data_IF_779092021498
#
_entry.id   IF_779092021498
#
_cell.length_a   1.000
_cell.length_b   1.000
_cell.length_c   1.000
_cell.angle_alpha   90.00
_cell.angle_beta   90.00
_cell.angle_gamma   90.00
#
_symmetry.space_group_name_H-M   'P 1'
#
loop_
_entity.id
_entity.type
_entity.pdbx_description
1 polymer ?
#
# COMPACT_ATOMS: atom_id res chain seq x y z
N UNK A 1 -27.18 9.83 -72.18
CA UNK A 1 -26.14 8.96 -71.53
C UNK A 1 -25.62 9.66 -70.59
N UNK A 2 -25.39 8.87 -69.34
CA UNK A 2 -25.82 9.08 -68.08
C UNK A 2 -23.98 9.14 -67.81
N UNK A 3 -23.17 10.27 -67.75
CA UNK A 3 -22.02 10.50 -66.71
C UNK A 3 -22.55 9.77 -65.29
N UNK A 4 -21.20 8.87 -65.11
CA UNK A 4 -21.15 7.96 -64.02
C UNK A 4 -20.15 9.44 -63.16
N UNK A 5 -20.78 10.21 -62.01
CA UNK A 5 -19.99 10.32 -60.65
C UNK A 5 -19.25 8.80 -59.76
N UNK A 6 -18.16 8.45 -60.33
CA UNK A 6 -17.35 7.54 -58.57
C UNK A 6 -17.21 8.54 -57.28
N UNK A 7 -18.18 8.30 -56.29
CA UNK A 7 -17.61 8.57 -54.99
C UNK A 7 -16.92 7.01 -54.55
N UNK A 8 -15.99 7.82 -54.15
CA UNK A 8 -14.35 6.69 -53.02
C UNK A 8 -15.17 6.94 -52.29
N UNK A 9 -15.73 5.90 -51.76
CA UNK A 9 -15.94 5.54 -50.36
C UNK A 9 -14.79 5.23 -49.44
N UNK A 10 -14.36 6.55 -48.95
CA UNK A 10 -13.45 6.20 -47.61
C UNK A 10 -13.85 5.40 -46.37
N UNK A 11 -13.59 3.95 -46.71
CA UNK A 11 -13.60 3.03 -45.25
C UNK A 11 -12.93 3.91 -44.43
N UNK A 12 -13.26 4.55 -43.47
CA UNK A 12 -12.78 4.64 -42.19
C UNK A 12 -13.08 3.39 -41.43
N UNK A 13 -11.63 2.59 -40.93
CA UNK A 13 -11.79 1.71 -40.53
C UNK A 13 -11.83 1.84 -39.04
N UNK A 14 -12.78 2.46 -38.16
CA UNK A 14 -12.75 2.71 -36.39
C UNK A 14 -12.45 1.29 -35.91
N UNK A 15 -11.03 1.52 -35.70
CA UNK A 15 -10.57 -0.46 -35.27
C UNK A 15 -11.18 0.29 -33.74
N UNK A 16 -12.10 -0.77 -33.20
CA UNK A 16 -12.61 -0.29 -31.75
C UNK A 16 -11.72 -0.83 -31.34
N UNK A 17 -10.98 -0.18 -30.34
CA UNK A 17 -9.95 -0.87 -29.18
C UNK A 17 -10.73 -1.59 -28.36
N UNK A 18 -10.46 -2.41 -28.28
CA UNK A 18 -11.04 -3.68 -27.16
C UNK A 18 -10.61 -2.58 -25.71
N UNK A 19 -12.20 -2.03 -25.27
CA UNK A 19 -12.35 -1.28 -24.13
C UNK A 19 -12.16 -2.49 -22.78
N UNK A 20 -10.57 -2.23 -22.48
CA UNK A 20 -10.32 -2.69 -20.94
C UNK A 20 -10.72 -2.44 -19.42
N UNK A 21 -11.65 -1.27 -19.90
CA UNK A 21 -12.30 -0.17 -18.40
C UNK A 21 -13.37 -0.20 -18.31
N UNK A 22 -14.35 -0.32 -17.59
CA UNK A 22 -15.85 -0.35 -17.48
C UNK A 22 -15.84 0.88 -16.56
N UNK A 23 -16.56 1.88 -16.84
CA UNK A 23 -17.12 2.94 -16.63
C UNK A 23 -17.84 2.09 -14.83
N UNK A 24 -18.01 3.21 -14.17
CA UNK A 24 -18.89 3.18 -12.64
C UNK A 24 -19.59 4.09 -12.56
N UNK A 25 -20.47 4.66 -13.10
CA UNK A 25 -21.60 5.59 -13.78
C UNK A 25 -20.67 6.27 -14.51
N UNK A 26 -21.69 7.88 -14.32
CA UNK A 26 -21.05 8.67 -14.82
C UNK A 26 -20.17 10.22 -14.52
N UNK A 27 -19.31 9.31 -13.08
CA UNK A 27 -18.76 9.98 -12.16
C UNK A 27 -19.34 11.35 -11.75
N UNK A 28 -18.47 12.09 -11.15
CA UNK A 28 -18.60 13.04 -10.02
C UNK A 28 -18.75 14.22 -11.02
N UNK A 29 -19.19 15.20 -10.73
CA UNK A 29 -20.10 16.26 -10.73
C UNK A 29 -19.10 17.78 -11.13
N UNK A 30 -17.74 17.24 -10.65
CA UNK A 30 -16.64 17.87 -10.80
C UNK A 30 -15.25 16.92 -11.11
N UNK A 31 -14.54 17.80 -11.41
CA UNK A 31 -13.18 16.93 -12.47
C UNK A 31 -11.98 16.42 -11.70
N UNK A 32 -12.35 16.81 -10.56
CA UNK A 32 -11.20 16.18 -9.56
C UNK A 32 -11.29 15.96 -8.08
N UNK A 33 -12.38 14.73 -7.82
CA UNK A 33 -13.31 15.12 -6.47
C UNK A 33 -13.05 13.07 -5.91
N UNK A 34 -12.63 12.59 -6.57
CA UNK A 34 -12.45 10.94 -5.81
C UNK A 34 -11.11 11.10 -5.97
N UNK A 35 -10.99 10.75 -4.45
CA UNK A 35 -9.63 10.50 -4.04
C UNK A 35 -8.67 9.51 -3.36
N UNK A 36 -10.26 8.80 -2.88
CA UNK A 36 -9.91 7.74 -2.42
C UNK A 36 -10.76 6.00 -2.51
N UNK A 37 -10.59 5.13 -2.61
CA UNK A 37 -11.38 4.15 -2.82
C UNK A 37 -10.90 3.47 -2.06
N UNK A 38 -12.14 2.74 -1.07
CA UNK A 38 -12.21 1.81 0.02
C UNK A 38 -12.91 -0.01 0.20
N UNK A 39 -12.28 -0.66 0.31
CA UNK A 39 -13.11 -1.84 -0.09
C UNK A 39 -13.29 -2.04 1.35
N UNK A 40 -14.98 -2.51 1.99
CA UNK A 40 -15.55 -2.79 2.96
C UNK A 40 -15.33 -3.97 2.90
N UNK A 41 -14.68 -4.80 3.86
CA UNK A 41 -14.77 -6.14 3.58
C UNK A 41 -16.01 -6.70 3.82
N UNK A 42 -16.25 -6.13 5.56
CA UNK A 42 -17.37 -6.42 6.31
C UNK A 42 -18.77 -6.33 5.56
N UNK A 43 -19.22 -5.19 5.19
CA UNK A 43 -20.29 -5.28 4.54
C UNK A 43 -20.53 -5.45 3.20
N UNK A 44 -18.99 -5.63 2.43
CA UNK A 44 -18.90 -6.36 1.24
C UNK A 44 -19.25 -4.87 0.19
N UNK A 45 -18.63 -4.29 0.16
CA UNK A 45 -18.96 -3.00 -0.38
C UNK A 45 -17.70 -2.11 -0.92
N UNK A 46 -17.88 -1.34 -2.06
CA UNK A 46 -16.53 -0.67 -2.42
C UNK A 46 -17.66 1.46 -2.35
N UNK A 47 -16.60 1.50 -1.83
CA UNK A 47 -16.98 3.26 -0.92
C UNK A 47 -15.83 3.96 -1.97
N UNK A 48 -15.92 5.06 -1.89
CA UNK A 48 -15.48 6.46 -2.61
C UNK A 48 -15.58 7.45 -1.97
N UNK A 49 -14.71 8.40 -1.53
CA UNK A 49 -14.42 9.45 -0.68
C UNK A 49 -13.36 10.72 -1.54
N UNK A 50 -13.56 11.50 -1.37
CA UNK A 50 -13.45 13.02 -1.77
C UNK A 50 -13.79 14.06 -1.16
N UNK A 51 -13.82 14.58 -2.43
CA UNK A 51 -14.33 16.44 -2.04
C UNK A 51 -15.50 16.75 -3.21
N UNK A 52 -16.21 15.70 -3.73
CA UNK A 52 -17.58 15.89 -4.15
C UNK A 52 -18.54 16.22 -3.53
N UNK A 53 -19.31 16.79 -4.51
CA UNK A 53 -20.95 17.15 -3.69
C UNK A 53 -21.84 16.17 -4.36
N UNK A 54 -21.67 15.71 -5.44
CA UNK A 54 -22.50 14.55 -6.17
C UNK A 54 -22.19 13.98 -6.95
N UNK A 55 -22.41 12.31 -7.19
CA UNK A 55 -22.41 11.72 -8.48
C UNK A 55 -23.19 11.46 -9.19
N UNK A 56 -22.57 11.53 -10.73
CA UNK A 56 -23.96 10.37 -11.56
C UNK A 56 -24.00 9.95 -12.03
N UNK A 57 -24.77 9.26 -12.06
CA UNK A 57 -25.03 7.55 -12.65
C UNK A 57 -25.99 7.50 -14.01
N UNK A 58 -26.10 6.60 -14.11
CA UNK A 58 -26.67 6.37 -15.83
C UNK A 58 -28.12 7.15 -15.73
N UNK A 59 -28.45 7.25 -14.61
CA UNK A 59 -30.44 7.50 -15.11
C UNK A 59 -30.72 8.55 -13.94
N UNK A 60 -29.72 9.40 -13.15
CA UNK A 60 -29.99 10.11 -12.19
C UNK A 60 -28.60 11.05 -11.45
N UNK A 61 -28.65 11.45 -10.61
CA UNK A 61 -27.44 12.41 -10.08
C UNK A 61 -27.64 12.22 -8.06
N UNK A 62 -26.74 11.49 -7.57
CA UNK A 62 -26.89 11.60 -6.05
C UNK A 62 -26.13 12.69 -5.42
N UNK A 63 -26.49 13.38 -4.68
CA UNK A 63 -25.83 13.85 -3.62
C UNK A 63 -25.32 13.21 -2.58
N UNK A 64 -23.82 13.19 -2.14
CA UNK A 64 -22.80 12.12 -1.70
C UNK A 64 -22.06 12.61 -0.75
N UNK A 65 -21.49 14.61 -1.05
CA UNK A 65 -20.87 14.84 0.06
C UNK A 65 -19.31 14.20 0.56
N UNK A 66 -18.98 14.19 -0.43
CA UNK A 66 -17.49 13.32 -0.74
C UNK A 66 -17.56 11.81 -0.16
N UNK A 67 -18.75 11.28 0.44
CA UNK A 67 -18.98 9.99 0.32
C UNK A 67 -19.78 9.51 -0.40
N UNK A 68 -19.29 8.24 -1.22
CA UNK A 68 -20.18 7.15 -1.66
C UNK A 68 -19.95 5.85 -1.77
N UNK A 69 -21.37 4.90 -1.88
CA UNK A 69 -21.17 3.67 -1.75
C UNK A 69 -21.36 3.25 -3.04
N UNK A 70 -20.89 1.82 -3.61
CA UNK A 70 -20.98 1.24 -4.84
C UNK A 70 -22.10 0.18 -4.52
N UNK A 71 -23.09 0.01 -4.75
CA UNK A 71 -24.33 -0.82 -4.65
C UNK A 71 -24.37 -2.43 -5.30
N UNK A 72 -23.07 -1.90 -6.32
CA UNK A 72 -23.38 -3.14 -7.36
C UNK A 72 -24.05 -2.58 -8.70
N UNK A 73 -24.78 -2.20 -8.58
CA UNK A 73 -25.08 -1.20 -9.93
C UNK A 73 -24.79 0.22 -10.34
N UNK A 74 -25.19 0.94 -9.25
CA UNK A 74 -24.74 2.62 -9.03
C UNK A 74 -24.59 2.59 -7.71
N UNK A 75 -23.54 3.99 -8.02
CA UNK A 75 -23.52 5.08 -6.79
C UNK A 75 -24.52 5.11 -5.98
N UNK A 76 -24.16 5.24 -4.43
CA UNK A 76 -25.60 5.84 -3.36
C UNK A 76 -24.74 6.64 -2.43
N UNK A 77 -25.58 7.74 -1.69
CA UNK A 77 -24.76 8.03 -0.83
C UNK A 77 -24.55 7.24 0.56
N UNK A 78 -23.29 7.37 0.76
CA UNK A 78 -22.94 6.50 2.22
C UNK A 78 -23.69 6.85 3.45
N UNK A 79 -23.94 8.04 3.76
CA UNK A 79 -24.62 8.21 5.12
C UNK A 79 -24.83 9.77 4.63
N UNK A 80 -25.85 10.11 6.16
CA UNK A 80 -26.73 11.39 6.42
C UNK A 80 -25.95 12.12 6.91
N UNK A 81 -26.59 13.98 6.68
CA UNK A 81 -25.88 14.70 8.18
C UNK A 81 -24.55 15.03 7.73
N UNK A 82 -23.75 15.06 6.61
CA UNK A 82 -22.77 15.48 6.47
C UNK A 82 -23.36 17.59 6.34
N UNK A 83 -21.84 18.29 6.55
CA UNK A 83 -22.56 19.71 6.41
C UNK A 83 -22.23 19.75 5.31
N UNK A 84 -23.85 20.59 4.13
CA UNK A 84 -23.15 20.98 3.17
C UNK A 84 -21.94 22.16 2.71
N UNK A 85 -21.23 21.62 1.27
CA UNK A 85 -19.77 22.10 1.36
C UNK A 85 -18.62 22.02 2.26
N UNK A 86 -19.08 20.76 2.97
CA UNK A 86 -18.23 20.43 4.10
C UNK A 86 -17.83 19.06 4.49
N UNK A 87 -17.94 18.49 2.57
CA UNK A 87 -17.77 16.87 2.29
C UNK A 87 -16.25 16.10 2.54
N UNK A 88 -15.35 16.94 2.28
CA UNK A 88 -13.65 16.24 2.27
C UNK A 88 -13.34 15.21 3.12
N UNK A 89 -13.29 14.28 2.58
CA UNK A 89 -13.37 12.84 3.28
C UNK A 89 -12.10 12.03 2.43
N UNK A 90 -11.30 11.51 3.11
CA UNK A 90 -9.87 11.43 3.08
C UNK A 90 -9.71 9.92 3.29
N UNK A 91 -10.40 9.11 4.42
CA UNK A 91 -10.25 7.65 4.34
C UNK A 91 -11.18 7.56 4.91
N UNK A 92 -11.35 6.07 4.79
CA UNK A 92 -12.06 4.85 5.49
C UNK A 92 -11.54 3.72 5.98
N UNK A 93 -11.93 3.57 7.22
CA UNK A 93 -11.63 2.22 7.72
C UNK A 93 -12.37 1.33 8.71
N UNK A 94 -12.15 -0.01 8.36
CA UNK A 94 -12.65 -0.96 9.51
C UNK A 94 -12.23 -1.38 10.86
N UNK A 95 -12.38 -0.79 12.28
CA UNK A 95 -11.85 -1.24 13.19
C UNK A 95 -13.09 -1.48 14.02
N UNK A 96 -12.35 -2.91 14.95
CA UNK A 96 -12.83 -3.07 16.06
C UNK A 96 -14.94 -4.08 15.52
N UNK A 97 -15.24 -4.15 14.01
CA UNK A 97 -16.12 -4.37 13.33
C UNK A 97 -16.82 -3.19 12.88
N UNK A 98 -16.24 -1.61 13.62
CA UNK A 98 -17.33 -0.54 13.16
C UNK A 98 -16.40 0.14 11.63
N UNK A 99 -17.54 0.34 10.90
CA UNK A 99 -16.52 1.80 9.79
C UNK A 99 -16.26 3.40 10.37
N UNK A 100 -15.29 4.01 9.83
CA UNK A 100 -14.88 4.80 10.45
C UNK A 100 -14.63 6.01 9.16
N UNK A 101 -14.96 7.38 9.33
CA UNK A 101 -13.88 7.94 7.99
C UNK A 101 -13.22 8.66 8.96
N UNK A 102 -12.37 9.31 8.08
CA UNK A 102 -11.50 10.76 8.60
C UNK A 102 -11.23 11.49 7.39
N UNK A 103 -10.86 12.52 7.73
CA UNK A 103 -10.87 13.62 6.47
C UNK A 103 -11.16 15.10 7.13
N UNK A 104 -11.57 16.30 6.22
CA UNK A 104 -11.60 17.61 6.24
C UNK A 104 -13.06 17.48 6.94
N UNK A 105 -13.79 16.71 6.29
CA UNK A 105 -14.93 17.08 6.81
C UNK A 105 -16.05 17.23 8.08
N UNK A 106 -17.11 17.94 8.00
CA UNK A 106 -17.81 18.20 9.62
C UNK A 106 -19.18 17.18 9.15
N UNK A 107 -19.51 16.39 10.28
CA UNK A 107 -20.73 15.81 10.38
C UNK A 107 -21.54 16.52 11.56
N UNK A 108 -23.25 16.04 11.39
CA UNK A 108 -23.78 16.62 12.44
C UNK A 108 -24.22 15.21 13.55
N UNK A 109 -23.84 15.52 14.42
CA UNK A 109 -24.36 13.88 15.80
C UNK A 109 -25.71 14.24 15.84
N UNK A 110 -26.00 12.98 16.35
CA UNK A 110 -27.60 12.83 17.02
C UNK A 110 -28.41 14.26 16.86
N UNK A 111 -27.57 14.89 17.87
CA UNK A 111 -27.80 16.26 18.89
C UNK A 111 -27.78 17.59 17.51
N UNK A 112 -27.31 17.31 16.51
CA UNK A 112 -26.78 18.52 15.85
C UNK A 112 -25.71 19.29 16.28
N UNK A 113 -24.77 18.59 16.85
CA UNK A 113 -23.58 19.43 17.02
C UNK A 113 -22.63 19.26 15.99
N UNK A 114 -21.92 19.88 15.66
CA UNK A 114 -20.75 19.78 14.53
C UNK A 114 -19.67 18.82 14.92
N UNK A 115 -19.06 18.11 14.54
CA UNK A 115 -18.15 16.72 14.74
C UNK A 115 -17.17 16.98 13.41
N UNK A 116 -16.01 17.51 13.60
CA UNK A 116 -14.89 17.43 12.49
C UNK A 116 -14.01 16.21 12.84
N UNK A 117 -13.37 15.75 11.36
CA UNK A 117 -12.16 15.62 11.17
C UNK A 117 -12.65 13.16 11.41
N UNK A 118 -13.03 12.94 12.33
CA UNK A 118 -13.15 11.71 13.14
C UNK A 118 -14.22 11.05 13.04
N UNK A 119 -15.04 10.26 12.69
CA UNK A 119 -16.21 9.77 12.98
C UNK A 119 -16.38 8.28 13.19
N UNK A 120 -17.10 7.59 13.04
CA UNK A 120 -17.97 6.51 13.22
C UNK A 120 -19.20 5.99 13.11
N UNK A 121 -19.63 5.61 11.65
CA UNK A 121 -20.88 5.39 10.69
C UNK A 121 -21.99 4.38 11.90
N UNK A 122 -22.82 4.56 12.44
CA UNK A 122 -24.05 3.61 12.65
C UNK A 122 -24.46 3.18 11.38
N UNK A 123 -24.56 2.12 11.20
CA UNK A 123 -24.86 1.45 10.29
C UNK A 123 -26.17 1.24 10.33
N UNK A 124 -27.44 1.35 11.28
CA UNK A 124 -28.44 0.93 11.12
C UNK A 124 -29.11 2.37 10.86
N UNK A 125 -28.49 3.50 11.24
CA UNK A 125 -29.22 4.75 11.12
C UNK A 125 -29.04 5.70 9.27
N UNK A 126 -27.48 5.22 9.44
CA UNK A 126 -26.58 5.39 8.41
C UNK A 126 -26.21 7.37 8.81
N UNK A 127 -26.02 7.48 10.04
CA UNK A 127 -25.57 8.69 10.43
C UNK A 127 -23.63 8.36 10.97
N UNK A 128 -23.43 9.62 10.79
CA UNK A 128 -21.49 9.69 11.62
C UNK A 128 -21.82 9.90 12.91
N UNK A 129 -21.50 9.46 13.45
CA UNK A 129 -21.27 9.46 15.58
C UNK A 129 -20.05 9.93 15.52
N UNK A 130 -20.07 10.99 16.30
CA UNK A 130 -18.79 11.27 17.05
C UNK A 130 -18.46 9.87 17.72
N UNK A 131 -16.85 9.44 17.89
CA UNK A 131 -15.81 8.51 18.84
C UNK A 131 -16.09 8.65 20.69
N UNK A 132 -16.13 9.57 20.90
CA UNK A 132 -16.61 9.80 22.23
C UNK A 132 -16.50 11.29 22.64
N UNK A 133 -15.86 12.44 22.07
CA UNK A 133 -16.66 13.23 22.31
C UNK A 133 -16.86 14.50 20.50
N UNK A 134 -17.28 15.64 21.16
CA UNK A 134 -17.58 16.82 19.68
C UNK A 134 -16.13 17.35 19.16
N UNK A 135 -15.77 16.97 18.61
CA UNK A 135 -14.13 17.43 18.22
C UNK A 135 -14.24 19.26 17.91
N UNK A 136 -13.76 20.23 18.73
CA UNK A 136 -13.79 21.39 18.64
C UNK A 136 -13.17 21.94 16.98
N UNK A 137 -13.31 23.10 16.42
CA UNK A 137 -13.39 23.75 15.39
C UNK A 137 -11.79 23.61 15.20
N UNK A 138 -11.42 23.41 14.25
CA UNK A 138 -9.89 23.08 13.93
C UNK A 138 -9.54 21.39 14.82
N UNK A 139 -9.04 20.61 13.63
CA UNK A 139 -8.30 20.21 14.06
C UNK A 139 -7.84 19.27 12.71
N UNK A 140 -6.18 19.44 12.89
CA UNK A 140 -4.87 19.19 11.89
C UNK A 140 -5.12 17.64 11.64
N UNK A 141 -5.57 16.97 12.57
CA UNK A 141 -5.64 15.37 12.18
C UNK A 141 -6.59 14.59 10.70
N UNK A 142 -6.11 13.85 10.20
CA UNK A 142 -6.66 13.55 9.21
C UNK A 142 -6.39 12.12 8.37
N UNK A 143 -5.70 11.46 9.31
CA UNK A 143 -5.73 9.63 9.04
C UNK A 143 -6.02 8.88 10.36
N UNK A 144 -6.76 7.44 9.71
CA UNK A 144 -6.86 6.59 10.77
C UNK A 144 -6.34 5.40 10.24
N UNK A 145 -5.07 4.52 11.12
CA UNK A 145 -4.08 3.53 10.39
C UNK A 145 -4.25 2.94 11.55
N UNK A 146 -4.66 1.43 11.14
CA UNK A 146 -4.49 0.54 12.15
C UNK A 146 -2.80 -0.01 12.93
N UNK A 147 -3.03 -0.19 14.22
CA UNK A 147 -1.49 -0.72 14.95
C UNK A 147 -1.71 -1.82 15.10
N UNK A 148 -0.83 -3.23 14.75
CA UNK A 148 -1.15 -4.34 14.64
C UNK A 148 0.12 -4.98 15.97
N UNK A 149 0.04 -5.48 16.73
CA UNK A 149 -0.64 -6.11 17.12
C UNK A 149 -1.82 -5.52 18.11
N UNK A 150 -1.80 -4.40 18.57
CA UNK A 150 -2.53 -3.91 19.89
C UNK A 150 -3.92 -3.17 19.34
N UNK A 151 -5.04 -3.75 18.86
CA UNK A 151 -6.50 -3.68 18.41
C UNK A 151 -6.49 -2.40 19.08
N UNK A 152 -5.51 -1.35 18.88
CA UNK A 152 -5.65 0.12 18.53
C UNK A 152 -5.86 0.42 17.08
N UNK A 153 -6.00 2.12 16.96
CA UNK A 153 -5.86 3.07 16.05
C UNK A 153 -4.48 4.28 16.12
N UNK A 154 -4.20 4.61 15.18
CA UNK A 154 -3.06 5.74 14.81
C UNK A 154 -4.20 6.74 14.55
N UNK A 155 -4.61 8.51 14.86
CA UNK A 155 -4.86 9.45 14.58
C UNK A 155 -3.60 10.32 14.60
N UNK A 156 -3.58 10.55 13.23
CA UNK A 156 -2.03 11.14 12.47
C UNK A 156 -3.01 12.37 11.41
N UNK A 157 -2.06 13.82 11.37
CA UNK A 157 -1.96 14.56 10.80
C UNK A 157 -0.91 16.29 11.95
N UNK A 158 -1.64 17.13 11.05
CA UNK A 158 -1.21 18.30 11.82
C UNK A 158 -1.40 18.25 13.22
N UNK A 159 -1.42 19.05 13.69
CA UNK A 159 -0.94 19.24 15.35
C UNK A 159 -2.50 19.53 15.67
N UNK A 160 -2.97 18.71 16.74
CA UNK A 160 -3.99 19.02 17.08
C UNK A 160 -4.78 18.78 18.61
N UNK A 161 -5.99 18.60 19.37
CA UNK A 161 -6.48 18.99 20.33
C UNK A 161 -7.51 17.61 20.00
N UNK A 162 -7.55 16.67 20.74
CA UNK A 162 -8.67 15.61 20.67
C UNK A 162 -8.75 15.40 22.02
N UNK A 163 -10.89 15.39 22.29
CA UNK A 163 -11.74 14.73 23.37
C UNK A 163 -10.53 15.65 24.98
N UNK A 164 -10.12 17.01 24.77
CA UNK A 164 -9.81 17.73 25.50
C UNK A 164 -8.00 17.03 26.19
N UNK A 165 -7.59 16.52 25.11
CA UNK A 165 -6.54 16.06 25.73
C UNK A 165 -4.63 16.89 25.16
N UNK A 166 -4.17 16.95 25.56
CA UNK A 166 -2.88 17.54 25.26
C UNK A 166 -2.75 17.92 23.49
N UNK A 167 -2.28 18.63 22.84
CA UNK A 167 -2.23 18.60 21.88
C UNK A 167 -0.70 18.03 20.77
N UNK A 168 -1.22 17.11 20.25
CA UNK A 168 -0.34 16.24 19.57
C UNK A 168 -0.52 15.80 18.38
N UNK A 169 0.17 15.72 17.82
CA UNK A 169 0.40 15.23 16.11
C UNK A 169 -0.18 13.64 16.00
N UNK A 170 -0.11 13.14 16.63
CA UNK A 170 -0.15 11.29 17.05
C UNK A 170 -1.04 11.04 18.50
N UNK A 171 -2.04 10.51 18.29
CA UNK A 171 -2.62 9.65 19.07
C UNK A 171 -2.90 8.15 18.93
N UNK A 172 -3.18 7.55 19.79
CA UNK A 172 -3.96 5.92 20.10
C UNK A 172 -4.97 6.38 20.53
N UNK A 173 -5.59 5.12 19.35
CA UNK A 173 -7.55 5.32 20.00
C UNK A 173 -7.87 4.10 20.40
N UNK A 174 -8.34 3.25 21.15
CA UNK A 174 -8.40 2.23 21.23
C UNK A 174 -9.93 1.18 21.51
N UNK A 175 -10.89 2.09 21.18
CA UNK A 175 -12.13 2.32 20.69
C UNK A 175 -13.07 3.02 21.57
N UNK A 176 -12.24 3.30 22.65
CA UNK A 176 -12.86 4.34 23.88
C UNK A 176 -12.22 5.59 24.17
N UNK A 177 -10.94 5.72 23.93
CA UNK A 177 -10.29 6.66 24.55
C UNK A 177 -9.09 7.43 23.26
N UNK A 178 -8.92 8.69 23.33
CA UNK A 178 -7.71 9.14 22.80
C UNK A 178 -7.02 9.79 23.72
N UNK A 179 -5.13 8.27 23.51
CA UNK A 179 -3.93 9.15 24.11
C UNK A 179 -3.09 9.59 23.21
N UNK A 180 -2.09 10.80 23.34
CA UNK A 180 -1.52 11.44 22.57
C UNK A 180 -0.25 10.49 22.63
N UNK A 181 0.41 9.53 21.84
CA UNK A 181 1.06 8.64 21.40
C UNK A 181 3.05 9.43 22.08
N UNK A 182 2.87 8.91 23.48
CA UNK A 182 3.96 9.37 23.69
C UNK A 182 5.58 9.31 23.31
N UNK A 183 5.88 8.43 22.02
CA UNK A 183 7.15 8.66 21.41
C UNK A 183 7.28 10.42 21.07
N UNK A 184 6.11 10.53 20.82
CA UNK A 184 5.88 11.67 19.68
C UNK A 184 6.47 13.08 20.42
N UNK A 185 6.35 12.78 22.17
CA UNK A 185 6.06 13.93 23.04
C UNK A 185 7.98 14.38 22.99
N UNK A 186 8.76 13.41 21.89
CA UNK A 186 9.93 14.02 22.35
C UNK A 186 10.46 14.47 20.84
N UNK A 187 9.70 14.74 20.33
CA UNK A 187 9.80 15.47 18.73
C UNK A 187 9.81 16.76 19.14
N UNK A 188 10.35 18.29 18.45
CA UNK A 188 10.23 19.10 18.85
C UNK A 188 8.99 19.47 18.24
N UNK A 189 7.88 20.20 18.86
CA UNK A 189 6.98 20.86 18.61
C UNK A 189 6.80 21.87 17.77
N UNK A 190 6.35 21.57 16.59
CA UNK A 190 6.49 22.47 15.31
C UNK A 190 4.83 22.28 14.99
N UNK A 191 4.12 23.45 14.65
CA UNK A 191 2.40 23.75 13.67
C UNK A 191 2.32 23.30 12.56
N UNK A 192 4.16 23.11 11.72
CA UNK A 192 3.61 22.84 10.58
C UNK A 192 4.11 21.17 10.46
N UNK A 193 4.09 20.80 11.42
CA UNK A 193 4.57 19.39 12.14
C UNK A 193 3.00 18.64 11.03
N UNK A 194 3.67 18.00 9.99
CA UNK A 194 2.60 17.08 9.36
C UNK A 194 2.99 15.25 9.46
N UNK A 195 2.17 14.68 10.52
CA UNK A 195 2.16 13.13 9.77
C UNK A 195 1.37 12.51 9.69
N UNK A 196 1.59 11.98 8.43
CA UNK A 196 1.40 11.16 7.62
C UNK A 196 0.30 9.91 8.01
N UNK A 197 1.72 8.55 7.55
CA UNK A 197 1.23 7.04 8.12
C UNK A 197 2.19 6.76 9.17
N UNK A 198 1.45 6.08 10.38
CA UNK A 198 2.21 5.53 11.75
C UNK A 198 1.55 4.33 11.59
N UNK A 199 2.51 3.54 11.57
CA UNK A 199 2.12 1.56 11.50
C UNK A 199 3.41 1.06 11.87
N UNK A 200 3.69 -0.53 12.76
CA UNK A 200 4.08 -1.01 13.24
C UNK A 200 4.76 -1.95 11.71
N UNK A 201 5.82 -2.28 12.32
CA UNK A 201 6.14 -2.96 11.11
C UNK A 201 7.68 -3.82 11.95
N UNK A 202 8.11 -5.13 11.87
CA UNK A 202 8.46 -6.14 12.50
C UNK A 202 9.32 -5.19 13.98
N UNK A 203 8.24 -4.95 15.08
CA UNK A 203 8.60 -5.10 16.11
C UNK A 203 9.27 -3.25 16.07
N UNK A 204 9.10 -2.41 14.93
CA UNK A 204 9.51 -1.12 15.37
C UNK A 204 8.23 -0.28 14.70
N UNK A 205 8.05 0.98 15.25
CA UNK A 205 6.65 1.78 15.00
C UNK A 205 7.07 2.96 13.80
N UNK A 206 7.03 2.68 12.58
CA UNK A 206 7.65 3.82 11.50
C UNK A 206 6.43 5.01 11.56
N UNK A 207 6.94 6.25 10.89
CA UNK A 207 6.45 7.40 11.19
C UNK A 207 6.76 7.73 9.68
N UNK A 208 5.95 8.41 9.24
CA UNK A 208 6.13 9.38 7.64
C UNK A 208 5.67 10.40 7.96
N UNK A 209 6.21 11.21 7.09
CA UNK A 209 5.73 12.78 7.17
C UNK A 209 6.39 13.88 6.30
N UNK A 210 5.97 14.84 7.15
CA UNK A 210 6.94 16.10 6.79
C UNK A 210 6.82 16.68 8.56
N UNK A 211 7.50 16.23 9.34
CA UNK A 211 7.97 16.84 11.36
C UNK A 211 9.30 17.03 11.08
N UNK A 212 9.69 17.76 12.14
CA UNK A 212 11.15 18.14 13.07
C UNK A 212 11.55 16.72 13.26
N UNK A 213 12.74 16.77 13.13
CA UNK A 213 13.71 15.63 13.27
C UNK A 213 14.22 15.12 14.53
N UNK A 214 13.92 13.86 15.17
CA UNK A 214 14.23 13.90 16.66
C UNK A 214 15.78 13.81 17.07
N UNK A 215 15.87 13.41 16.03
CA UNK A 215 17.59 13.24 16.37
C UNK A 215 18.84 14.24 15.78
N UNK A 216 18.22 15.32 15.45
CA UNK A 216 18.88 15.81 14.62
C UNK A 216 18.57 17.63 14.67
N UNK A 217 18.56 18.94 13.52
CA UNK A 217 17.92 20.09 12.76
C UNK A 217 17.23 19.82 11.68
N UNK A 218 16.52 20.08 11.38
CA UNK A 218 15.67 20.43 10.30
C UNK A 218 14.13 19.40 10.62
N UNK A 219 13.92 18.74 9.00
CA UNK A 219 12.53 17.82 9.20
C UNK A 219 12.96 16.36 8.77
N UNK A 220 12.30 15.59 8.64
CA UNK A 220 12.66 13.90 8.64
C UNK A 220 10.88 13.87 7.76
N UNK A 221 11.34 13.21 6.87
CA UNK A 221 10.35 12.23 5.93
C UNK A 221 9.81 10.83 6.47
N UNK A 222 10.80 10.15 7.02
CA UNK A 222 10.49 8.78 7.19
C UNK A 222 11.44 8.03 8.43
N UNK A 223 11.24 8.00 9.39
CA UNK A 223 11.91 7.52 10.87
C UNK A 223 10.65 6.40 11.60
N UNK A 224 11.88 5.58 12.38
CA UNK A 224 11.02 4.39 13.25
C UNK A 224 11.54 5.02 15.13
N UNK A 225 10.43 4.37 15.59
CA UNK A 225 10.81 4.37 16.87
C UNK A 225 11.25 2.98 17.46
N UNK A 226 12.22 2.91 18.16
CA UNK A 226 13.00 1.34 18.65
C UNK A 226 12.16 0.28 19.31
N UNK A 227 10.85 1.26 20.22
CA UNK A 227 10.99 0.83 21.58
C UNK A 227 11.10 1.84 22.68
N UNK A 228 12.21 2.40 22.73
CA UNK A 228 13.13 2.96 23.40
C UNK A 228 13.83 4.22 23.14
N UNK A 229 13.71 4.96 21.82
CA UNK A 229 14.21 6.03 21.25
C UNK A 229 14.06 6.07 19.34
N UNK A 230 14.30 7.01 19.01
CA UNK A 230 13.86 7.18 17.79
C UNK A 230 15.14 6.65 16.87
N UNK A 231 15.13 6.18 15.51
CA UNK A 231 16.13 6.13 15.33
C UNK A 231 15.80 6.33 13.61
N UNK A 232 16.86 6.95 12.48
CA UNK A 232 16.96 7.00 10.65
C UNK A 232 16.13 5.50 10.36
N UNK A 233 15.37 5.44 9.42
CA UNK A 233 15.49 4.23 9.06
C UNK A 233 16.47 3.92 7.85
N UNK A 234 16.69 2.45 8.11
CA UNK A 234 18.40 2.47 7.84
C UNK A 234 18.44 2.44 5.87
N UNK A 235 19.47 2.93 5.56
CA UNK A 235 19.23 3.17 3.82
C UNK A 235 18.28 4.16 3.42
N UNK A 236 17.32 5.27 3.94
CA UNK A 236 16.67 5.76 3.42
C UNK A 236 17.33 7.45 3.37
N UNK A 237 18.52 7.74 2.92
CA UNK A 237 18.93 8.62 2.95
C UNK A 237 18.09 10.16 2.01
N UNK A 238 16.86 10.29 1.95
CA UNK A 238 16.54 11.57 1.15
C UNK A 238 15.32 11.68 2.46
N UNK A 239 14.70 12.86 1.64
CA UNK A 239 13.06 13.77 2.41
C UNK A 239 12.10 13.89 1.60
N UNK A 240 12.38 12.95 0.86
CA UNK A 240 11.12 12.56 -0.19
C UNK A 240 9.59 11.78 0.72
N UNK A 241 8.40 12.95 0.48
CA UNK A 241 7.44 12.25 1.50
C UNK A 241 6.91 11.01 0.80
N UNK A 242 6.49 10.12 1.45
CA UNK A 242 5.68 8.99 1.37
C UNK A 242 3.95 8.94 1.39
N UNK A 243 3.75 8.37 0.24
CA UNK A 243 1.94 8.71 -0.01
C UNK A 243 1.39 7.55 -0.05
N UNK A 244 1.84 6.08 0.32
CA UNK A 244 1.12 5.52 0.82
C UNK A 244 2.22 4.24 1.31
N UNK A 245 2.31 3.63 2.15
CA UNK A 245 2.87 2.58 2.48
C UNK A 245 2.14 0.73 2.96
N UNK A 246 2.20 -0.33 2.11
CA UNK A 246 1.64 -1.75 2.54
C UNK A 246 2.99 -2.65 3.00
N UNK A 247 2.11 -3.37 4.07
CA UNK A 247 2.97 -4.21 4.41
C UNK A 247 2.31 -5.65 3.73
N UNK A 248 2.80 -6.06 3.02
CA UNK A 248 2.84 -7.77 2.11
C UNK A 248 3.64 -9.23 2.26
N UNK A 249 3.17 -9.93 2.87
CA UNK A 249 4.52 -11.53 3.46
C UNK A 249 5.76 -10.75 3.98
N UNK A 250 5.90 -9.84 5.12
CA UNK A 250 6.95 -9.13 5.93
C UNK A 250 7.69 -8.64 4.83
N UNK A 251 7.18 -7.74 3.83
CA UNK A 251 7.75 -7.04 3.12
C UNK A 251 7.50 -5.71 3.47
N UNK A 252 7.76 -4.62 3.49
CA UNK A 252 7.70 -3.33 3.37
C UNK A 252 7.42 -2.63 1.84
N UNK A 253 6.59 -2.22 1.19
CA UNK A 253 6.19 -1.68 -0.09
C UNK A 253 5.98 -0.19 0.46
N UNK A 254 6.83 1.02 -0.18
CA UNK A 254 6.44 2.50 0.07
C UNK A 254 6.41 3.12 -1.38
N UNK A 255 5.07 4.02 -1.38
CA UNK A 255 4.71 4.90 -2.56
C UNK A 255 5.21 6.23 -2.12
N UNK A 256 5.49 7.57 -2.87
CA UNK A 256 5.67 8.71 -2.79
C UNK A 256 6.61 9.69 -4.14
N UNK A 257 7.05 10.87 -3.41
CA UNK A 257 7.77 11.70 -3.86
C UNK A 257 9.13 11.55 -3.64
N UNK A 258 10.12 10.37 -3.87
CA UNK A 258 11.14 10.46 -3.96
C UNK A 258 12.10 9.69 -5.00
N UNK A 259 13.09 9.70 -4.95
CA UNK A 259 14.22 9.50 -6.28
C UNK A 259 15.60 9.25 -5.52
N UNK A 260 16.04 8.07 -6.51
CA UNK A 260 17.64 7.62 -6.28
C UNK A 260 18.07 8.83 -6.85
N UNK A 261 18.66 9.92 -7.44
CA UNK A 261 18.91 10.84 -7.54
C UNK A 261 19.21 11.60 -6.41
N UNK A 262 18.15 11.58 -5.25
CA UNK A 262 18.14 12.28 -4.12
C UNK A 262 18.61 11.58 -2.88
N UNK A 263 19.44 10.30 -3.68
CA UNK A 263 19.57 9.48 -1.96
C UNK A 263 18.39 8.59 -1.36
N UNK A 264 17.72 8.24 -2.16
CA UNK A 264 16.12 7.63 -2.12
C UNK A 264 16.94 6.28 -2.48
N UNK A 265 16.10 4.84 -2.09
CA UNK A 265 16.34 3.43 -2.15
C UNK A 265 15.73 3.49 -3.38
N UNK A 266 15.08 3.83 -4.28
CA UNK A 266 13.91 3.41 -5.47
C UNK A 266 13.71 4.76 -5.68
N UNK A 267 13.30 4.63 -6.96
CA UNK A 267 12.59 5.89 -7.59
C UNK A 267 10.91 5.95 -7.48
N UNK A 268 10.47 6.54 -6.68
CA UNK A 268 8.75 6.83 -6.55
C UNK A 268 8.13 5.41 -5.77
N UNK A 269 8.56 3.96 -5.96
CA UNK A 269 8.67 2.91 -5.23
C UNK A 269 9.88 2.59 -4.54
N UNK A 270 9.76 1.89 -3.57
CA UNK A 270 10.45 0.47 -2.94
C UNK A 270 9.89 -0.13 -2.21
N UNK A 271 10.93 -1.51 -2.11
CA UNK A 271 10.90 -1.93 -0.96
C UNK A 271 11.46 -2.81 0.14
N UNK A 272 11.23 -3.17 1.20
CA UNK A 272 12.30 -3.06 2.48
C UNK A 272 11.79 -4.38 3.38
N UNK A 273 12.84 -5.24 3.45
CA UNK A 273 12.97 -6.42 4.02
C UNK A 273 12.87 -6.35 5.60
N UNK A 274 13.13 -4.80 5.96
CA UNK A 274 13.84 -4.76 7.81
C UNK A 274 15.44 -4.56 7.65
N UNK A 275 16.04 -5.34 6.83
CA UNK A 275 17.52 -4.60 7.02
C UNK A 275 17.83 -4.04 5.03
N UNK A 276 17.33 -4.41 4.29
CA UNK A 276 17.98 -4.01 2.75
C UNK A 276 16.47 -3.50 1.98
N UNK A 277 16.63 -2.23 1.44
CA UNK A 277 15.89 -2.02 0.58
C UNK A 277 16.51 -2.40 -0.92
N UNK A 278 14.87 -2.70 -1.99
CA UNK A 278 15.23 -2.77 -3.59
C UNK A 278 14.08 -2.07 -4.02
N UNK A 279 14.74 -1.46 -5.11
CA UNK A 279 14.25 -0.39 -6.27
C UNK A 279 13.13 -0.95 -6.84
N UNK A 280 12.73 -2.28 -6.96
CA UNK A 280 11.71 -2.96 -7.74
C UNK A 280 12.40 -2.67 -9.18
N UNK A 281 13.41 -3.09 -9.91
CA UNK A 281 14.36 -3.13 -11.01
C UNK A 281 14.16 -1.98 -11.61
N UNK A 282 14.35 -0.44 -11.11
CA UNK A 282 14.57 1.05 -11.24
C UNK A 282 13.26 2.08 -11.54
N UNK A 283 12.26 0.99 -10.66
CA UNK A 283 11.23 1.48 -10.13
C UNK A 283 10.33 2.36 -11.10
N UNK A 284 9.25 3.46 -10.76
CA UNK A 284 8.44 4.98 -12.21
C UNK A 284 9.70 5.72 -12.37
N UNK A 285 8.88 6.39 -13.34
CA UNK A 285 9.77 7.61 -13.85
C UNK A 285 8.89 8.22 -14.12
N UNK A 286 8.75 9.69 -14.90
CA UNK A 286 8.13 10.63 -15.18
C UNK A 286 9.16 11.57 -16.23
N UNK A 287 9.03 11.22 -17.55
CA UNK A 287 9.44 12.54 -18.74
C UNK A 287 8.79 13.33 -18.65
N UNK A 288 9.43 14.70 -19.18
CA UNK A 288 10.67 15.20 -19.11
C UNK A 288 11.41 15.33 -18.05
N UNK A 289 10.57 15.65 -17.12
CA UNK A 289 11.21 15.87 -15.83
C UNK A 289 10.62 15.29 -14.61
N UNK A 290 11.84 13.98 -14.32
CA UNK A 290 11.42 13.04 -13.16
C UNK A 290 10.69 13.69 -11.63
N UNK A 291 11.32 14.37 -11.41
CA UNK A 291 11.10 15.19 -10.07
C UNK A 291 9.68 15.90 -10.29
N UNK A 292 8.66 15.45 -10.94
CA UNK A 292 7.84 15.96 -11.25
C UNK A 292 6.87 14.81 -10.60
N UNK A 293 7.34 13.33 -11.09
CA UNK A 293 6.47 12.18 -11.03
C UNK A 293 6.23 11.93 -9.25
N UNK A 294 5.57 10.82 -9.34
CA UNK A 294 4.59 10.58 -7.66
C UNK A 294 3.93 9.09 -7.68
N UNK A 295 4.49 8.09 -6.84
CA UNK A 295 3.73 7.22 -6.53
C UNK A 295 2.58 7.63 -5.64
N UNK A 296 1.48 7.28 -5.79
CA UNK A 296 0.12 7.72 -4.55
C UNK A 296 -0.52 6.65 -3.93
N UNK A 297 -0.77 5.26 -5.05
CA UNK A 297 -0.99 4.07 -4.15
C UNK A 297 -0.71 3.00 -4.92
N UNK A 298 -0.82 1.58 -3.80
CA UNK A 298 -0.36 0.81 -4.27
C UNK A 298 -0.88 -0.48 -3.34
N UNK A 299 -1.35 -1.82 -3.82
CA UNK A 299 -1.39 -2.86 -3.89
C UNK A 299 -1.37 -3.93 -4.61
N UNK A 300 -1.89 -5.34 -3.76
CA UNK A 300 -1.72 -6.32 -4.56
C UNK A 300 -3.06 -6.90 -5.50
N UNK A 301 -3.05 -7.31 -6.54
CA UNK A 301 -3.88 -7.80 -7.38
C UNK A 301 -3.19 -8.98 -8.17
N UNK A 302 -4.15 -10.18 -8.13
CA UNK A 302 -3.63 -11.49 -8.31
C UNK A 302 -1.80 -12.34 -8.19
N UNK A 303 -1.37 -11.18 -7.03
CA UNK A 303 0.12 -11.45 -6.36
C UNK A 303 0.67 -10.84 -7.58
N UNK A 304 0.52 -9.39 -8.48
CA UNK A 304 0.73 -8.72 -8.58
C UNK A 304 1.11 -7.47 -7.69
N UNK A 305 1.83 -6.45 -7.52
CA UNK A 305 2.16 -4.86 -7.43
C UNK A 305 1.55 -4.27 -8.31
N UNK A 306 0.64 -3.76 -7.98
CA UNK A 306 -0.13 -2.48 -8.39
C UNK A 306 0.07 -1.19 -8.16
N UNK A 307 0.92 -0.41 -8.95
CA UNK A 307 1.05 1.01 -8.03
C UNK A 307 0.53 2.39 -9.36
N UNK A 308 -0.35 3.35 -8.66
CA UNK A 308 -1.08 4.19 -9.36
C UNK A 308 -0.25 5.55 -8.90
N UNK A 309 -0.63 7.05 -10.18
CA UNK A 309 0.42 7.86 -9.58
C UNK A 309 0.02 8.97 -10.25
N UNK A 310 0.94 9.93 -10.62
CA UNK A 310 1.88 10.70 -11.48
C UNK A 310 3.05 10.15 -12.10
N UNK A 311 2.73 9.02 -13.15
CA UNK A 311 4.38 8.89 -13.92
C UNK A 311 4.03 8.36 -15.10
N UNK A 312 4.51 8.24 -16.06
CA UNK A 312 4.64 7.97 -17.30
C UNK A 312 5.90 6.53 -17.83
N UNK A 313 6.54 6.22 -16.91
CA UNK A 313 7.25 5.60 -17.22
C UNK A 313 7.31 4.40 -15.81
N UNK A 314 7.65 2.97 -15.72
CA UNK A 314 7.73 2.16 -15.12
C UNK A 314 8.78 1.31 -15.98
N UNK A 315 10.12 0.62 -14.98
CA UNK A 315 10.85 -0.27 -15.43
C UNK A 315 11.61 0.84 -16.57
N UNK A 316 11.47 1.49 -16.93
CA UNK A 316 11.97 2.57 -18.46
C UNK A 316 11.16 1.98 -19.53
N UNK A 317 9.85 1.52 -19.17
CA UNK A 317 8.63 1.10 -20.52
C UNK A 317 7.87 2.67 -20.25
N UNK A 318 7.14 2.41 -21.17
CA UNK A 318 6.05 3.61 -21.50
C UNK A 318 5.03 3.20 -20.52
N UNK A 319 4.02 3.56 -19.45
CA UNK A 319 2.96 3.37 -19.14
C UNK A 319 1.95 4.59 -19.06
N UNK A 320 1.12 4.11 -19.13
CA UNK A 320 -0.54 5.70 -18.37
C UNK A 320 -0.43 5.68 -16.75
N UNK A 321 0.07 5.98 -16.06
CA UNK A 321 -0.20 6.86 -14.52
C UNK A 321 -0.61 5.35 -13.71
N UNK A 322 -0.62 4.12 -14.00
CA UNK A 322 -0.60 2.69 -13.74
C UNK A 322 0.22 1.67 -14.11
N UNK A 323 0.91 0.99 -13.26
CA UNK A 323 1.92 -0.29 -13.45
C UNK A 323 1.96 -1.41 -12.76
N UNK A 324 2.03 -2.71 -13.34
CA UNK A 324 2.25 -3.79 -12.30
C UNK A 324 3.62 -4.13 -12.45
N UNK A 325 4.18 -4.76 -10.64
CA UNK A 325 5.29 -5.37 -11.47
C UNK A 325 5.06 -7.02 -10.91
N UNK A 326 5.45 -8.16 -11.71
CA UNK A 326 5.27 -9.46 -11.13
C UNK A 326 6.58 -10.47 -10.55
N UNK A 327 6.87 -9.45 -9.80
CA UNK A 327 8.59 -9.86 -9.36
C UNK A 327 9.40 -9.80 -10.33
N UNK A 328 9.74 -10.02 -11.27
CA UNK A 328 10.47 -9.91 -12.10
C UNK A 328 10.72 -8.43 -13.31
N UNK A 329 9.19 -7.52 -13.64
CA UNK A 329 9.40 -6.90 -14.61
C UNK A 329 8.32 -5.69 -14.26
N UNK A 330 8.17 -4.67 -14.74
CA UNK A 330 7.30 -4.23 -15.10
C UNK A 330 6.50 -3.79 -16.02
N UNK A 331 5.04 -3.88 -16.04
CA UNK A 331 4.07 -3.68 -17.25
C UNK A 331 2.88 -2.67 -16.96
N UNK A 332 2.64 -1.98 -17.93
CA UNK A 332 1.68 -0.99 -18.20
C UNK A 332 0.15 -1.99 -18.11
N UNK A 333 -1.02 -1.37 -17.42
CA UNK A 333 -2.30 -1.71 -17.78
C UNK A 333 -2.77 -1.05 -19.33
N UNK A 334 -3.11 -1.61 -20.20
CA UNK A 334 -3.97 -0.81 -21.31
C UNK A 334 -4.82 -0.17 -21.21
N UNK A 335 -4.22 0.80 -21.94
CA UNK A 335 -5.79 1.94 -21.97
C UNK A 335 -5.13 3.34 -22.07
N UNK A 336 -5.64 4.30 -22.55
CA UNK A 336 -5.15 5.99 -22.86
C UNK A 336 -6.43 6.77 -21.68
N UNK A 337 -5.32 6.78 -20.89
CA UNK A 337 -5.96 7.68 -19.26
C UNK A 337 -6.04 9.00 -20.11
N UNK A 338 -6.90 9.46 -20.50
CA UNK A 338 -7.39 11.08 -20.89
C UNK A 338 -7.99 11.84 -19.59
N UNK A 339 -7.42 13.26 -19.59
CA UNK A 339 -7.72 14.00 -18.57
C UNK A 339 -6.91 13.67 -17.34
N UNK A 340 -7.06 14.59 -16.90
CA UNK A 340 -6.32 14.86 -14.82
C UNK A 340 -4.95 14.39 -15.19
N UNK A 341 -3.89 14.63 -14.15
CA UNK A 341 -2.61 13.77 -14.07
C UNK A 341 -2.82 12.35 -13.35
N UNK A 342 -3.32 12.38 -12.76
CA UNK A 342 -3.48 11.30 -11.16
C UNK A 342 -4.73 10.40 -11.43
N UNK A 343 -3.81 9.30 -11.14
CA UNK A 343 -4.49 8.14 -10.62
C UNK A 343 -4.56 8.17 -9.11
N UNK A 344 -5.41 8.31 -8.28
CA UNK A 344 -5.03 9.02 -6.69
C UNK A 344 -5.10 7.66 -5.57
N UNK A 345 -5.67 6.82 -6.78
CA UNK A 345 -6.07 5.50 -5.93
C UNK A 345 -6.75 3.99 -6.34
N UNK A 346 -6.48 3.23 -6.12
CA UNK A 346 -6.87 1.81 -6.81
C UNK A 346 -7.51 0.97 -5.33
N UNK A 347 -8.24 0.32 -5.80
CA UNK A 347 -8.70 -0.75 -4.49
C UNK A 347 -8.95 -2.18 -5.38
N UNK A 348 -8.93 -3.42 -4.71
CA UNK A 348 -9.39 -4.69 -4.72
C UNK A 348 -10.50 -4.95 -4.18
N UNK A 349 -11.73 -5.20 -4.90
CA UNK A 349 -12.66 -5.37 -4.64
C UNK A 349 -13.11 -6.77 -5.58
N UNK A 350 -14.23 -7.57 -4.71
CA UNK A 350 -14.68 -9.23 -5.32
C UNK A 350 -13.66 -9.39 -6.61
N UNK A 351 -13.23 -9.71 -6.53
CA UNK A 351 -11.23 -10.34 -7.30
C UNK A 351 -11.23 -9.13 -8.43
N UNK A 352 -11.75 -8.20 -8.24
CA UNK A 352 -11.71 -6.87 -9.33
C UNK A 352 -10.75 -6.03 -8.78
N UNK A 353 -9.95 -5.26 -10.36
CA UNK A 353 -9.39 -3.94 -9.42
C UNK A 353 -10.26 -2.84 -9.75
N UNK A 354 -10.07 -1.87 -9.36
CA UNK A 354 -10.76 -0.81 -9.42
C UNK A 354 -9.62 0.50 -9.07
N UNK A 355 -9.74 1.70 -9.89
CA UNK A 355 -8.65 2.53 -9.70
C UNK A 355 -10.02 4.09 -10.19
N UNK A 356 -9.32 4.82 -9.07
CA UNK A 356 -9.88 6.35 -9.50
C UNK A 356 -8.32 7.70 -9.66
N UNK A 357 -8.73 8.78 -10.03
CA UNK A 357 -8.48 9.61 -10.71
C UNK A 357 -8.94 10.58 -11.15
N UNK A 358 -8.09 11.59 -11.77
CA UNK A 358 -8.81 12.83 -12.45
C UNK A 358 -9.47 12.53 -13.99
N UNK A 359 -9.24 11.30 -14.00
CA UNK A 359 -9.70 11.33 -15.67
C UNK A 359 -10.51 11.10 -16.17
N UNK A 360 -11.39 11.98 -17.40
CA UNK A 360 -12.43 11.64 -17.70
C UNK A 360 -13.01 11.12 -18.92
N UNK A 361 -11.73 10.39 -19.69
CA UNK A 361 -12.08 9.07 -20.62
C UNK A 361 -11.03 8.17 -20.38
N UNK A 362 -11.24 7.10 -20.88
CA UNK A 362 -10.18 6.19 -21.28
C UNK A 362 -10.42 5.64 -22.65
N UNK A 363 -9.39 5.07 -23.67
CA UNK A 363 -9.34 4.94 -25.17
C UNK A 363 -10.56 5.68 -25.68
N UNK A 364 -10.98 6.88 -25.66
CA UNK A 364 -12.23 8.02 -25.67
C UNK A 364 -13.14 7.64 -25.44
N UNK A 365 -13.47 6.54 -24.45
CA UNK A 365 -14.78 6.61 -24.18
C UNK A 365 -15.04 6.99 -22.45
N UNK A 366 -16.19 7.71 -21.95
CA UNK A 366 -16.29 9.00 -21.23
C UNK A 366 -16.58 8.28 -19.73
N UNK A 367 -15.49 7.05 -19.72
CA UNK A 367 -15.15 6.65 -17.90
C UNK A 367 -14.80 7.83 -17.33
N UNK A 368 -15.30 7.88 -16.21
CA UNK A 368 -14.87 9.31 -15.05
C UNK A 368 -14.68 8.80 -14.11
N UNK A 369 -13.33 9.34 -13.77
CA UNK A 369 -12.89 9.06 -12.14
C UNK A 369 -12.55 7.63 -11.66
N UNK A 370 -13.71 6.67 -11.76
CA UNK A 370 -13.71 5.40 -11.48
C UNK A 370 -13.71 4.47 -12.19
N UNK A 371 -12.77 3.70 -12.69
CA UNK A 371 -12.44 2.51 -13.49
C UNK A 371 -13.02 1.32 -13.17
N UNK A 372 -13.40 0.28 -13.26
CA UNK A 372 -13.22 -1.14 -12.94
C UNK A 372 -12.07 -2.10 -14.09
N UNK A 373 -11.70 -2.92 -13.48
CA UNK A 373 -10.76 -3.36 -14.43
C UNK A 373 -11.29 -4.38 -15.16
N UNK A 374 -11.91 -4.77 -16.44
CA UNK A 374 -12.62 -6.18 -17.11
C UNK A 374 -11.31 -6.52 -18.27
N UNK A 375 -10.38 -6.64 -18.23
CA UNK A 375 -9.60 -6.81 -19.31
C UNK A 375 -8.62 -8.60 -18.81
N UNK A 376 -9.24 -8.48 -17.83
CA UNK A 376 -8.32 -9.61 -17.56
C UNK A 376 -6.66 -10.18 -17.16
N UNK A 377 -6.19 -10.97 -18.31
CA UNK A 377 -4.60 -11.00 -18.11
C UNK A 377 -4.31 -10.19 -19.06
N UNK A 378 -5.03 -9.13 -20.11
CA UNK A 378 -4.40 -8.28 -20.65
C UNK A 378 -3.46 -7.14 -20.10
N UNK A 379 -2.39 -7.22 -21.17
CA UNK A 379 -0.82 -6.48 -20.48
C UNK A 379 -0.27 -5.39 -21.69
N UNK A 380 0.19 -4.68 -20.71
CA UNK A 380 0.49 -3.14 -21.87
C UNK A 380 2.16 -3.55 -22.03
N UNK A 381 2.49 -2.35 -22.74
CA UNK A 381 3.80 -2.80 -22.33
C UNK A 381 4.60 -3.12 -21.39
N UNK A 382 5.58 -4.10 -21.28
CA UNK A 382 6.14 -4.59 -20.37
C UNK A 382 7.97 -4.25 -20.42
N UNK A 383 8.80 -3.63 -19.11
CA UNK A 383 9.99 -4.14 -19.53
C UNK A 383 10.71 -4.66 -19.97
N UNK A 384 11.96 -4.91 -20.45
CA UNK A 384 12.68 -6.51 -20.34
C UNK A 384 12.88 -7.24 -19.05
N UNK A 385 12.74 -8.13 -19.35
CA UNK A 385 13.63 -8.93 -17.85
C UNK A 385 14.37 -8.43 -16.55
N UNK A 386 13.73 -7.59 -15.81
CA UNK A 386 15.10 -7.05 -14.42
C UNK A 386 15.52 -8.43 -14.11
N UNK A 387 16.42 -8.41 -14.24
CA UNK A 387 17.93 -9.05 -13.13
C UNK A 387 17.05 -9.03 -11.53
N UNK A 388 16.37 -8.92 -11.25
CA UNK A 388 15.76 -8.39 -9.89
C UNK A 388 16.03 -10.21 -8.75
N UNK A 389 17.41 -10.35 -8.96
CA UNK A 389 17.63 -10.93 -7.59
C UNK A 389 18.50 -10.53 -6.60
N UNK A 390 17.52 -9.70 -6.41
CA UNK A 390 17.44 -9.63 -4.77
C UNK A 390 15.95 -10.73 -4.24
N UNK A 391 16.26 -12.11 -4.03
CA UNK A 391 15.72 -12.46 -3.44
C UNK A 391 15.33 -11.88 -1.85
N UNK A 392 14.53 -11.85 -1.55
CA UNK A 392 14.07 -11.29 0.30
C UNK A 392 14.87 -12.28 0.82
N UNK A 393 15.99 -11.82 1.50
CA UNK A 393 17.02 -12.95 1.64
C UNK A 393 16.05 -13.66 3.08
N UNK A 394 15.74 -14.98 2.43
CA UNK A 394 14.90 -15.85 3.13
C UNK A 394 16.27 -16.05 4.28
N UNK A 395 15.61 -16.41 5.71
CA UNK A 395 16.53 -16.03 7.07
C UNK A 395 17.94 -17.26 6.88
N UNK A 396 19.01 -17.13 6.76
CA UNK A 396 20.35 -17.59 6.09
C UNK A 396 20.32 -19.05 5.86
N UNK A 397 20.34 -19.40 4.77
CA UNK A 397 20.10 -20.63 4.38
C UNK A 397 20.92 -21.63 4.20
N UNK A 398 21.00 -23.02 4.75
CA UNK A 398 22.15 -23.71 5.00
C UNK A 398 22.27 -24.92 3.52
N UNK A 399 23.54 -24.77 2.91
CA UNK A 399 23.58 -25.21 1.55
C UNK A 399 23.85 -26.41 2.01
N UNK A 400 23.49 -27.92 1.26
CA UNK A 400 23.63 -28.89 1.61
C UNK A 400 24.08 -29.59 0.26
N UNK A 401 25.00 -30.30 -0.64
CA UNK A 401 25.91 -30.55 -1.57
C UNK A 401 26.01 -31.92 -1.29
N UNK A 402 25.30 -33.22 -2.39
CA UNK A 402 25.29 -34.40 -1.58
C UNK A 402 26.88 -34.90 -2.24
N UNK A 403 27.45 -35.59 -1.68
CA UNK A 403 28.71 -36.19 -1.53
C UNK A 403 28.77 -37.78 -2.11
N UNK A 404 27.53 -38.04 -3.13
CA UNK A 404 27.49 -39.55 -3.93
C UNK A 404 26.50 -40.60 -3.94
N UNK A 405 26.65 -41.62 -2.98
CA UNK A 405 25.30 -41.99 -2.57
C UNK A 405 24.41 -41.76 -1.86
N UNK A 406 22.94 -41.92 -2.76
CA UNK A 406 21.76 -41.08 -2.06
C UNK A 406 21.59 -41.48 -0.75
N UNK A 407 21.35 -40.32 0.11
CA UNK A 407 21.39 -40.03 1.68
C UNK A 407 22.35 -39.11 2.23
N UNK A 408 23.60 -39.17 1.38
CA UNK A 408 24.58 -38.91 2.25
C UNK A 408 25.61 -36.95 1.26
N UNK A 409 24.76 -36.08 2.13
CA UNK A 409 25.44 -34.80 1.65
C UNK A 409 26.23 -34.34 2.56
N UNK A 410 27.30 -32.74 1.95
CA UNK A 410 28.44 -31.95 2.82
C UNK A 410 27.23 -30.71 3.18
N UNK A 411 27.28 -30.65 4.38
CA UNK A 411 26.52 -29.02 4.57
C UNK A 411 27.52 -28.09 4.86
N UNK A 412 27.65 -26.79 4.46
CA UNK A 412 28.06 -25.88 4.22
C UNK A 412 27.76 -24.92 5.57
N UNK A 413 28.87 -24.30 6.34
CA UNK A 413 28.29 -23.45 7.21
C UNK A 413 29.03 -22.09 7.05
N UNK A 414 28.19 -20.95 7.02
CA UNK A 414 29.23 -19.67 6.88
C UNK A 414 30.44 -19.18 7.14
N UNK A 415 30.60 -20.14 8.70
CA UNK A 415 32.08 -19.39 8.78
C UNK A 415 32.77 -20.79 9.83
N UNK A 416 34.05 -20.65 9.84
CA UNK A 416 34.61 -21.79 10.58
C UNK A 416 33.98 -21.69 12.10
N UNK A 417 33.56 -22.21 12.48
CA UNK A 417 33.12 -22.06 14.25
C UNK A 417 32.33 -23.58 15.20
N UNK A 418 31.99 -23.29 16.33
CA UNK A 418 31.31 -23.97 16.84
C UNK A 418 29.31 -24.40 16.60
N UNK A 419 29.21 -25.20 15.70
CA UNK A 419 27.55 -25.30 15.28
C UNK A 419 26.81 -26.67 15.97
N UNK A 420 25.99 -26.90 16.02
CA UNK A 420 25.16 -27.66 16.21
C UNK A 420 24.20 -27.78 15.17
N UNK A 421 24.36 -28.72 14.41
CA UNK A 421 23.53 -29.16 13.15
C UNK A 421 22.31 -30.46 13.73
N UNK A 422 21.33 -30.08 13.35
CA UNK A 422 19.71 -30.83 13.34
C UNK A 422 19.18 -31.16 12.37
N UNK A 423 19.05 -32.57 11.89
CA UNK A 423 17.88 -32.97 11.59
C UNK A 423 16.36 -33.38 11.45
N UNK A 424 15.26 -32.89 11.29
CA UNK A 424 13.47 -33.48 11.22
C UNK A 424 13.56 -34.05 10.05
N UNK A 425 12.97 -35.10 10.35
CA UNK A 425 11.63 -35.24 9.39
C UNK A 425 10.35 -34.69 8.68
N UNK A 426 9.43 -35.22 7.90
CA UNK A 426 8.72 -34.23 7.26
C UNK A 426 7.79 -33.78 8.40
N UNK A 427 7.39 -34.60 9.53
CA UNK A 427 6.46 -34.61 10.89
C UNK A 427 6.74 -33.34 11.76
N UNK A 428 8.14 -33.12 11.63
CA UNK A 428 8.80 -32.29 12.34
C UNK A 428 9.82 -33.28 13.57
N UNK A 429 9.63 -33.97 13.75
CA UNK A 429 10.04 -35.31 14.54
C UNK A 429 11.92 -35.17 14.14
N UNK A 430 13.04 -34.88 15.15
CA UNK A 430 14.33 -34.70 15.56
C UNK A 430 14.83 -36.21 15.09
N UNK A 431 15.68 -36.46 13.93
CA UNK A 431 16.21 -38.37 13.82
C UNK A 431 17.46 -38.01 13.74
N UNK A 432 18.14 -36.94 13.81
CA UNK A 432 19.39 -36.60 13.80
C UNK A 432 20.43 -35.43 14.71
N UNK A 433 21.62 -35.28 15.12
CA UNK A 433 21.99 -34.38 15.30
C UNK A 433 23.60 -34.21 15.48
N UNK A 434 24.30 -33.50 15.01
CA UNK A 434 25.84 -33.41 14.84
C UNK A 434 26.31 -32.51 15.58
N UNK A 435 27.43 -32.24 16.41
CA UNK A 435 28.24 -31.32 16.60
C UNK A 435 29.41 -30.96 15.22
N UNK A 436 29.28 -29.80 15.21
CA UNK A 436 30.65 -29.46 14.04
C UNK A 436 31.68 -28.34 15.11
N UNK A 437 32.82 -28.70 14.51
CA UNK A 437 33.33 -27.67 14.72
C UNK A 437 34.47 -27.35 13.01
N UNK A 438 34.26 -25.96 12.86
CA UNK A 438 34.42 -25.83 10.99
C UNK A 438 33.58 -25.11 10.63
N UNK A 439 33.47 -24.97 9.27
CA UNK A 439 32.63 -24.29 8.40
C UNK A 439 31.84 -25.68 7.67
N UNK A 440 32.20 -26.82 7.99
CA UNK A 440 30.99 -28.06 7.28
C UNK A 440 30.78 -28.99 8.28
N UNK A 441 29.76 -29.98 7.31
CA UNK A 441 29.39 -30.99 7.90
C UNK A 441 28.99 -32.04 7.21
N UNK A 442 29.83 -33.63 7.24
CA UNK A 442 28.82 -34.54 6.30
C UNK A 442 27.91 -35.15 7.18
N UNK A 443 26.85 -35.13 6.69
CA UNK A 443 25.76 -35.71 7.07
C UNK A 443 25.32 -37.41 6.38
N UNK A 444 24.70 -37.97 7.24
CA UNK A 444 24.25 -39.55 6.44
C UNK A 444 22.87 -39.52 7.11
N UNK A 445 21.91 -39.63 6.29
CA UNK A 445 20.42 -39.94 6.23
C UNK A 445 19.71 -41.05 5.37
N UNK A 446 21.09 -42.01 5.27
CA UNK A 446 21.31 -43.30 4.00
C UNK A 446 19.82 -44.47 4.65
N UNK A 447 19.88 -44.46 6.24
CA UNK A 447 19.17 -45.10 7.03
C UNK A 447 17.31 -44.84 6.70
N UNK A 448 17.25 -43.88 6.64
CA UNK A 448 16.09 -42.96 6.08
C UNK A 448 15.22 -43.44 5.21
N UNK A 449 13.90 -43.17 5.16
CA UNK A 449 13.09 -42.99 4.08
C UNK A 449 13.27 -42.10 3.30
N UNK A 450 13.04 -42.51 1.95
CA UNK A 450 13.05 -41.72 0.80
C UNK A 450 11.92 -40.31 1.52
N UNK A 451 12.16 -38.96 1.11
CA UNK A 451 11.50 -38.13 1.57
C UNK A 451 12.20 -36.89 1.89
N UNK A 452 11.53 -35.70 2.38
CA UNK A 452 11.97 -34.51 2.96
C UNK A 452 12.62 -34.30 4.11
N UNK A 453 14.11 -34.05 4.51
CA UNK A 453 13.99 -33.95 5.58
C UNK A 453 14.88 -32.61 5.99
N UNK A 454 14.37 -31.64 6.61
CA UNK A 454 14.87 -30.15 7.58
C UNK A 454 15.89 -30.20 8.65
N UNK A 455 16.91 -29.22 7.99
CA UNK A 455 17.95 -29.39 8.40
C UNK A 455 18.10 -27.87 9.62
N UNK A 456 18.25 -27.92 10.69
CA UNK A 456 18.67 -26.60 11.30
C UNK A 456 20.15 -26.75 12.05
N UNK A 457 20.82 -25.35 12.12
CA UNK A 457 22.21 -25.42 12.53
C UNK A 457 21.86 -24.06 13.27
N UNK A 458 22.70 -24.14 14.30
CA UNK A 458 22.43 -23.09 15.63
C UNK A 458 24.23 -23.19 16.02
N UNK A 459 23.94 -21.82 16.13
CA UNK A 459 25.87 -21.28 16.42
C UNK A 459 26.28 -20.44 17.58
N UNK A 460 26.92 -20.52 18.08
CA UNK A 460 27.21 -20.54 19.58
C UNK A 460 27.34 -18.19 19.56
N UNK A 461 26.57 -18.09 18.87
CA UNK A 461 26.59 -16.57 18.61
C UNK A 461 25.19 -15.98 18.52
N UNK A 462 24.13 -16.72 18.75
CA UNK A 462 22.88 -16.69 18.62
C UNK A 462 22.74 -16.96 16.75
N UNK A 463 23.31 -17.29 16.01
CA UNK A 463 23.20 -18.10 14.62
C UNK A 463 22.45 -18.69 14.18
N UNK A 464 21.13 -18.73 13.73
CA UNK A 464 20.35 -19.89 13.52
C UNK A 464 20.17 -20.17 11.64
N UNK A 465 20.74 -20.61 11.23
CA UNK A 465 20.31 -21.14 9.46
C UNK A 465 19.25 -22.63 9.76
N UNK A 466 18.72 -22.94 8.65
CA UNK A 466 18.15 -23.80 8.13
C UNK A 466 18.21 -23.93 6.37
N UNK A 467 18.02 -25.52 6.20
CA UNK A 467 18.02 -25.87 4.93
C UNK A 467 17.07 -27.07 4.83
N UNK A 468 17.45 -27.79 3.31
CA UNK A 468 16.40 -28.72 3.54
C UNK A 468 17.17 -30.09 2.53
N UNK A 469 17.06 -31.21 2.55
CA UNK A 469 17.81 -32.24 1.60
C UNK A 469 16.91 -33.23 1.34
N UNK A 470 16.66 -33.73 0.20
CA UNK A 470 15.70 -34.72 -0.22
C UNK A 470 16.22 -35.98 -0.61
N UNK A 471 16.55 -36.69 -0.33
CA UNK A 471 16.35 -38.13 -0.08
C UNK A 471 15.81 -38.93 -0.98
N UNK A 472 16.30 -39.08 -2.16
CA UNK A 472 15.24 -39.83 -3.71
C UNK A 472 14.92 -41.31 -3.01
#
# INVERSE_FOLDING_TARGET
MKAVVMGAAVLLSTVANAQYWKAMGKGPTSIYEIQGLYCDSIANRLLACGTFDAIMNEEDTVEAHGQAVWNGFRWDSLAHRIVEGHGQTYWFIRFQGDLYSSGANLFLNSEGEVNNSLARLNEQTQFWEALECVNGPFNGLQHLVPRIPNSTLYATGYPGTLCGQATSNVYTYDGSTFTPWAPFDQVEYDSDNYVGTVFDYKGKTYVSGDFSDPLGQGYSTFMRWSGTQWEYVPGWNNSGILKNVLVHNDTLYVVGAFHTAAGAPGNMVARFNGDNWDDLGGGLGYFPVDQNGVGLSLGFYHGELVVTGQFNRAGGVEVDRIAKWDGQRWCGYPGDFQGGALINSLAVWRDTLYVAGGFNAIDGEPIRQVAQWIGGDAVGNCSPVGIAEHPATHSPSLTATPLGPPGHWRVELPFVGLWTLIAYDATGRQIATWATQGNGQAIDLAAQAPGIYLLRATGAGGASLAGKVVRP
#
